data_IF_083423214080
#
_entry.id   IF_083423214080
#
_cell.length_a   1.000
_cell.length_b   1.000
_cell.length_c   1.000
_cell.angle_alpha   90.00
_cell.angle_beta   90.00
_cell.angle_gamma   90.00
#
_symmetry.space_group_name_H-M   'P 1'
#
loop_
_entity.id
_entity.type
_entity.pdbx_description
1 polymer ?
#
# COMPACT_ATOMS: atom_id res chain seq x y z
N UNK A 1 -27.14 13.59 -10.89
CA UNK A 1 -26.96 13.82 -9.46
C UNK A 1 -26.77 13.47 -7.93
N UNK A 2 -27.94 12.68 -7.65
CA UNK A 2 -28.20 11.69 -6.66
C UNK A 2 -27.44 10.58 -6.18
N UNK A 3 -26.88 10.11 -7.39
CA UNK A 3 -26.04 8.70 -6.82
C UNK A 3 -24.49 9.40 -6.37
N UNK A 4 -23.74 10.55 -6.87
CA UNK A 4 -22.72 11.00 -6.00
C UNK A 4 -22.76 11.59 -4.85
N UNK A 5 -23.66 12.19 -4.79
CA UNK A 5 -23.90 12.27 -3.53
C UNK A 5 -24.56 11.37 -2.33
N UNK A 6 -24.88 10.28 -2.54
CA UNK A 6 -25.63 9.05 -1.70
C UNK A 6 -24.45 8.27 -1.68
N UNK A 7 -23.04 8.14 -2.41
CA UNK A 7 -21.94 7.56 -2.32
C UNK A 7 -21.25 8.07 -1.58
N UNK A 8 -21.12 9.74 -1.81
CA UNK A 8 -20.31 10.69 -1.12
C UNK A 8 -20.73 10.21 0.29
N UNK A 9 -21.87 10.35 1.07
CA UNK A 9 -22.49 10.31 2.70
C UNK A 9 -22.16 9.19 2.37
N UNK A 10 -22.52 7.67 2.27
CA UNK A 10 -22.01 6.47 2.46
C UNK A 10 -20.46 6.52 2.83
N UNK A 11 -19.57 7.14 1.94
CA UNK A 11 -18.26 7.37 2.68
C UNK A 11 -18.34 8.22 3.76
N UNK A 12 -18.45 9.06 3.99
CA UNK A 12 -18.72 10.15 5.33
C UNK A 12 -19.33 9.33 6.51
N UNK A 13 -20.76 8.49 6.29
CA UNK A 13 -20.46 7.55 7.72
C UNK A 13 -19.81 6.57 7.76
N UNK A 14 -19.39 6.24 6.79
CA UNK A 14 -17.89 5.06 6.82
C UNK A 14 -16.81 5.16 7.39
N UNK A 15 -16.33 6.89 7.33
CA UNK A 15 -14.94 7.27 7.65
C UNK A 15 -15.59 7.51 9.28
N UNK A 16 -16.86 8.33 9.80
CA UNK A 16 -16.91 8.53 11.23
C UNK A 16 -17.27 7.08 11.96
N UNK A 17 -18.40 6.50 11.66
CA UNK A 17 -18.79 5.21 12.36
C UNK A 17 -18.02 4.03 12.66
N UNK A 18 -17.27 3.89 11.42
CA UNK A 18 -16.40 2.13 11.23
C UNK A 18 -14.56 3.02 11.33
N UNK A 19 -14.39 4.02 11.43
CA UNK A 19 -13.21 4.61 11.84
C UNK A 19 -12.42 4.88 10.71
N UNK A 20 -12.92 4.79 9.28
CA UNK A 20 -12.26 4.99 8.01
C UNK A 20 -12.35 3.57 7.32
N UNK A 21 -12.85 2.22 7.76
CA UNK A 21 -12.51 0.95 7.15
C UNK A 21 -13.73 1.21 6.43
N UNK A 22 -13.54 0.75 5.37
CA UNK A 22 -14.98 -0.03 4.18
C UNK A 22 -14.11 -0.73 3.14
N UNK A 23 -14.60 -1.51 2.26
CA UNK A 23 -14.86 -2.26 0.94
C UNK A 23 -14.88 -1.03 -0.15
N UNK A 24 -13.88 -0.57 -0.95
CA UNK A 24 -14.23 -0.27 -2.05
C UNK A 24 -14.10 -1.51 -3.21
N UNK A 25 -15.12 -0.80 -3.90
CA UNK A 25 -15.42 -2.01 -4.97
C UNK A 25 -15.67 -0.80 -6.47
N UNK A 26 -15.41 -1.59 -7.94
CA UNK A 26 -15.40 -0.44 -8.99
C UNK A 26 -14.27 0.76 -8.98
N UNK A 27 -13.19 0.19 -8.01
CA UNK A 27 -12.01 1.23 -8.12
C UNK A 27 -11.51 1.79 -9.04
N UNK A 28 -11.72 1.10 -10.36
CA UNK A 28 -10.96 1.43 -11.54
C UNK A 28 -9.33 0.69 -11.26
N UNK A 29 -8.47 0.35 -10.70
CA UNK A 29 -7.47 -0.82 -10.42
C UNK A 29 -7.47 -1.95 -11.21
N UNK A 30 -6.84 -2.27 -12.23
CA UNK A 30 -7.17 -3.24 -13.56
C UNK A 30 -6.92 -4.75 -12.24
N UNK A 31 -7.96 -5.14 -12.80
CA UNK A 31 -8.29 -7.17 -12.39
C UNK A 31 -7.33 -7.52 -12.42
N UNK A 32 -6.71 -7.35 -13.77
CA UNK A 32 -5.52 -8.71 -14.07
C UNK A 32 -4.19 -7.92 -13.78
N UNK A 33 -3.99 -6.51 -12.86
CA UNK A 33 -2.73 -6.08 -12.43
C UNK A 33 -2.77 -6.74 -10.98
N UNK A 34 -4.10 -6.72 -10.51
CA UNK A 34 -4.36 -7.58 -9.73
C UNK A 34 -3.81 -8.98 -9.55
N UNK A 35 -4.20 -9.58 -10.40
CA UNK A 35 -4.28 -10.88 -10.06
C UNK A 35 -2.49 -11.21 -10.49
N UNK A 36 -2.02 -10.42 -11.29
CA UNK A 36 -0.33 -10.64 -11.96
C UNK A 36 0.36 -10.81 -10.44
N UNK A 37 0.02 -9.53 -9.93
CA UNK A 37 0.78 -8.68 -8.15
C UNK A 37 0.42 -9.82 -6.97
N UNK A 38 -0.27 -10.39 -6.79
CA UNK A 38 -0.72 -11.37 -5.98
C UNK A 38 0.13 -12.67 -6.89
N UNK A 39 0.35 -13.03 -8.24
CA UNK A 39 1.04 -14.54 -7.94
C UNK A 39 2.26 -14.04 -8.19
N UNK A 40 2.66 -12.79 -8.24
CA UNK A 40 4.45 -12.06 -8.29
C UNK A 40 4.84 -12.42 -7.15
N UNK A 41 3.85 -11.54 -6.08
CA UNK A 41 3.82 -11.72 -4.30
C UNK A 41 4.35 -13.03 -3.74
N UNK A 42 3.33 -14.18 -4.35
CA UNK A 42 3.24 -15.74 -3.64
C UNK A 42 4.35 -16.51 -4.36
N UNK A 43 5.22 -15.97 -5.61
CA UNK A 43 6.04 -16.46 -5.80
C UNK A 43 7.29 -15.88 -5.53
N UNK A 44 7.27 -14.67 -5.18
CA UNK A 44 8.52 -14.36 -4.12
C UNK A 44 8.52 -14.71 -2.40
N UNK A 45 7.70 -15.36 -2.07
CA UNK A 45 7.45 -15.60 -1.13
C UNK A 45 7.67 -17.37 -0.91
N UNK A 46 7.52 -17.99 -2.38
CA UNK A 46 7.82 -19.40 -2.33
C UNK A 46 9.59 -19.44 -2.30
N UNK A 47 10.03 -18.03 -2.82
CA UNK A 47 11.72 -18.55 -3.15
C UNK A 47 12.19 -19.21 -1.35
N UNK A 48 13.68 -19.58 -1.85
CA UNK A 48 14.42 -19.84 -0.85
C UNK A 48 14.85 -19.44 0.00
N UNK A 49 14.72 -19.70 1.19
CA UNK A 49 15.03 -18.49 2.54
C UNK A 49 16.55 -17.67 1.86
N UNK A 50 17.42 -18.25 1.10
CA UNK A 50 18.86 -17.69 1.15
C UNK A 50 18.24 -16.75 0.07
N UNK A 51 17.36 -17.01 -0.96
CA UNK A 51 16.89 -15.84 -1.87
C UNK A 51 16.00 -14.74 -1.63
N UNK A 52 15.29 -14.96 -0.62
CA UNK A 52 14.68 -13.84 0.11
C UNK A 52 15.69 -12.77 1.22
N UNK A 53 16.35 -13.66 2.12
CA UNK A 53 17.29 -12.93 2.65
C UNK A 53 18.62 -11.71 2.21
N UNK A 54 18.31 -11.67 1.16
CA UNK A 54 19.25 -11.05 -0.25
C UNK A 54 18.29 -9.45 -0.12
N UNK A 55 16.98 -9.37 0.01
CA UNK A 55 16.13 -8.47 0.71
C UNK A 55 16.03 -8.17 1.85
N UNK A 56 17.02 -8.90 2.42
CA UNK A 56 16.75 -8.46 4.23
C UNK A 56 16.75 -7.02 4.80
N UNK A 57 16.33 -6.93 6.12
CA UNK A 57 16.47 -5.52 6.60
C UNK A 57 17.81 -5.00 6.92
N UNK A 58 18.41 -4.02 6.72
CA UNK A 58 19.96 -3.71 7.04
C UNK A 58 19.71 -3.02 8.39
N UNK A 59 20.73 -3.05 8.99
CA UNK A 59 20.79 -1.99 11.02
C UNK A 59 20.74 -0.88 10.66
N UNK A 60 18.92 -0.60 11.08
CA UNK A 60 18.57 0.53 11.52
C UNK A 60 17.92 0.98 10.09
N UNK A 61 17.55 -0.07 9.27
CA UNK A 61 16.53 0.08 8.63
C UNK A 61 15.26 -1.22 8.59
N UNK A 62 14.15 -0.19 8.36
CA UNK A 62 12.97 -1.14 8.86
C UNK A 62 12.45 -1.46 7.31
N UNK A 63 12.69 -1.01 6.34
CA UNK A 63 12.59 -1.68 4.74
C UNK A 63 13.49 -3.17 4.50
N UNK A 64 12.53 -4.20 3.93
CA UNK A 64 13.23 -5.31 3.75
C UNK A 64 12.27 -6.21 3.82
N UNK A 65 13.09 -7.51 3.75
CA UNK A 65 12.57 -8.89 4.25
C UNK A 65 12.81 -9.19 5.94
N UNK A 66 11.84 -9.51 6.28
CA UNK A 66 11.91 -9.65 8.16
C UNK A 66 10.95 -8.85 8.71
N UNK A 67 10.75 -9.39 10.21
CA UNK A 67 9.70 -9.12 11.33
C UNK A 67 10.00 -7.50 11.54
N UNK A 68 9.19 -6.86 12.31
CA UNK A 68 9.49 -5.63 13.33
C UNK A 68 10.42 -6.01 14.22
N UNK A 69 11.52 -5.13 14.69
CA UNK A 69 12.33 -5.46 15.81
C UNK A 69 11.85 -6.23 17.19
N UNK A 70 12.38 -6.90 16.93
CA UNK A 70 11.98 -7.54 19.27
C UNK A 70 12.98 -6.31 19.55
N UNK A 71 11.51 -6.22 20.71
CA UNK A 71 12.01 -4.77 21.28
C UNK A 71 12.45 -5.17 23.20
N UNK A 72 11.76 -6.53 23.37
CA UNK A 72 11.48 -7.19 24.70
C UNK A 72 11.97 -8.98 24.50
N UNK A 73 12.20 -9.50 25.23
CA UNK A 73 11.69 -10.76 25.76
C UNK A 73 10.69 -11.08 25.82
N UNK A 74 9.58 -10.29 26.20
CA UNK A 74 8.00 -10.66 26.70
C UNK A 74 7.32 -10.34 25.93
N UNK A 75 7.67 -9.76 24.67
CA UNK A 75 7.29 -9.42 23.24
C UNK A 75 6.35 -10.94 22.21
N UNK A 76 5.56 -10.55 22.16
CA UNK A 76 4.39 -11.59 21.44
C UNK A 76 4.99 -11.40 20.08
N UNK A 77 6.20 -12.48 19.45
CA UNK A 77 5.55 -11.93 18.01
C UNK A 77 4.59 -12.19 17.04
N UNK A 78 4.51 -11.92 15.96
CA UNK A 78 3.33 -11.93 14.97
C UNK A 78 3.91 -13.81 14.49
N UNK A 79 2.79 -14.69 13.85
CA UNK A 79 3.24 -15.24 12.83
C UNK A 79 2.80 -14.96 11.76
N UNK A 80 4.04 -14.46 10.93
CA UNK A 80 3.82 -13.79 9.80
C UNK A 80 5.39 -13.57 9.21
N UNK A 81 5.95 -13.42 7.92
CA UNK A 81 6.53 -12.71 7.70
C UNK A 81 6.15 -11.49 6.65
N UNK A 82 7.47 -10.49 6.65
CA UNK A 82 6.77 -9.49 5.70
C UNK A 82 8.31 -8.74 5.17
N UNK A 83 7.98 -8.78 3.80
CA UNK A 83 8.85 -7.60 2.78
C UNK A 83 7.74 -5.99 2.97
N UNK A 84 8.69 -5.26 4.04
CA UNK A 84 8.13 -3.64 3.77
C UNK A 84 9.20 -3.06 3.03
N UNK A 85 8.73 -1.89 2.27
CA UNK A 85 9.41 -0.73 1.67
C UNK A 85 8.18 0.17 1.19
N UNK A 86 8.82 1.50 1.11
CA UNK A 86 8.67 2.44 0.52
C UNK A 86 8.75 2.64 -0.87
N UNK A 87 7.16 2.52 -1.67
CA UNK A 87 6.99 2.81 -3.50
C UNK A 87 6.95 4.12 -3.63
N UNK A 88 6.45 5.21 -2.74
CA UNK A 88 6.03 6.53 -3.30
C UNK A 88 6.30 7.60 -2.41
N UNK A 89 7.36 8.61 -2.51
CA UNK A 89 7.49 9.37 -3.77
C UNK A 89 8.67 8.17 -4.24
N UNK A 90 8.98 8.11 -5.49
CA UNK A 90 10.24 7.30 -6.06
C UNK A 90 11.44 7.62 -5.84
N UNK A 91 12.27 9.01 -5.61
CA UNK A 91 13.23 9.33 -4.96
C UNK A 91 13.72 8.62 -3.47
N UNK A 92 12.67 7.84 -3.06
CA UNK A 92 12.57 7.55 -1.49
C UNK A 92 12.79 6.30 -1.53
N UNK A 93 12.99 5.46 -2.53
CA UNK A 93 12.81 4.27 -2.91
C UNK A 93 14.71 4.10 -2.63
N UNK A 94 14.89 2.72 -1.85
CA UNK A 94 16.28 2.43 -1.30
C UNK A 94 16.83 1.77 -2.75
N UNK A 95 17.79 2.16 -3.06
CA UNK A 95 18.37 1.55 -4.23
C UNK A 95 18.73 -0.01 -4.10
N UNK A 96 18.97 -0.71 -2.86
CA UNK A 96 19.08 -2.09 -2.43
C UNK A 96 18.08 -3.02 -2.37
N UNK A 97 17.08 -2.52 -2.72
CA UNK A 97 15.26 -2.98 -2.63
C UNK A 97 14.67 -2.69 -3.98
N UNK A 98 14.08 -2.42 -3.95
CA UNK A 98 13.17 -1.90 -5.38
C UNK A 98 13.86 -2.80 -6.85
N UNK A 99 14.80 -1.68 -7.31
CA UNK A 99 15.87 -2.27 -8.14
C UNK A 99 15.96 -3.68 -7.95
N UNK A 100 16.07 -4.04 -7.23
CA UNK A 100 16.37 -5.83 -7.12
C UNK A 100 15.72 -6.65 -6.89
N UNK A 101 14.32 -6.43 -7.12
CA UNK A 101 13.17 -7.30 -7.02
C UNK A 101 13.07 -8.00 -8.25
N UNK A 102 13.11 -9.38 -8.34
CA UNK A 102 12.54 -9.97 -9.45
C UNK A 102 11.96 -9.15 -10.52
N UNK A 103 12.35 -9.20 -11.80
CA UNK A 103 11.67 -8.52 -12.84
C UNK A 103 10.31 -8.41 -12.94
N UNK A 104 9.58 -9.18 -12.94
CA UNK A 104 7.99 -9.48 -13.00
C UNK A 104 7.76 -8.75 -11.49
N UNK A 105 7.96 -9.33 -10.14
CA UNK A 105 7.44 -8.33 -9.24
C UNK A 105 7.34 -6.84 -9.28
N UNK A 106 8.84 -6.44 -9.58
CA UNK A 106 9.06 -4.92 -10.05
C UNK A 106 7.71 -4.24 -10.55
N UNK A 107 8.24 -4.77 -12.29
CA UNK A 107 7.60 -4.32 -12.93
C UNK A 107 5.37 -3.77 -12.39
N UNK A 108 5.17 -5.18 -12.19
CA UNK A 108 3.62 -4.99 -11.76
C UNK A 108 3.67 -3.82 -10.13
N UNK A 109 4.46 -4.27 -9.48
CA UNK A 109 4.89 -3.51 -8.03
C UNK A 109 4.92 -2.02 -8.31
N UNK A 110 5.39 -1.31 -9.37
CA UNK A 110 5.59 -0.19 -10.40
C UNK A 110 3.95 0.41 -10.42
N UNK A 111 3.62 -0.28 -11.40
CA UNK A 111 2.22 -0.24 -12.12
C UNK A 111 1.03 0.20 -10.90
N UNK A 112 0.94 -0.90 -10.11
CA UNK A 112 0.15 -0.61 -9.05
C UNK A 112 0.64 0.44 -8.00
N UNK A 113 1.77 0.85 -7.82
CA UNK A 113 2.04 1.57 -6.77
C UNK A 113 1.68 3.18 -7.30
N UNK A 114 1.51 3.40 -8.76
CA UNK A 114 0.97 4.49 -9.24
C UNK A 114 -0.78 4.10 -9.46
N UNK A 115 -1.49 3.33 -9.44
CA UNK A 115 -2.28 3.24 -9.34
C UNK A 115 -3.10 3.13 -8.25
N UNK A 116 -2.54 2.97 -6.74
CA UNK A 116 -2.68 2.92 -5.68
C UNK A 116 -2.55 4.58 -5.45
N UNK A 117 -1.30 5.19 -5.74
CA UNK A 117 -1.45 6.55 -5.38
C UNK A 117 -2.38 7.32 -6.48
N UNK A 118 -3.05 7.23 -7.01
CA UNK A 118 -4.31 7.73 -8.21
C UNK A 118 -5.49 7.94 -7.49
N UNK A 119 -5.77 6.73 -6.87
CA UNK A 119 -6.94 6.00 -5.89
C UNK A 119 -6.83 6.56 -4.83
N UNK A 120 -6.10 6.87 -4.29
CA UNK A 120 -5.87 7.54 -2.85
C UNK A 120 -6.12 9.12 -2.58
N UNK A 121 -5.55 9.65 -3.81
CA UNK A 121 -5.49 10.76 -3.37
C UNK A 121 -7.38 10.84 -3.99
N UNK A 122 -7.68 10.52 -4.80
CA UNK A 122 -9.16 10.44 -5.36
C UNK A 122 -10.12 10.32 -3.61
N UNK A 123 -9.85 9.59 -3.01
CA UNK A 123 -10.53 8.80 -1.86
C UNK A 123 -10.35 9.93 -1.19
N UNK A 124 -9.14 10.49 -1.08
CA UNK A 124 -8.86 12.00 0.07
C UNK A 124 -9.53 13.25 -0.68
N UNK A 125 -9.91 13.28 -1.50
CA UNK A 125 -10.48 14.57 -2.30
C UNK A 125 -11.78 14.55 -1.64
N UNK A 126 -12.94 13.12 -2.01
CA UNK A 126 -14.12 12.67 -1.48
C UNK A 126 -13.73 13.16 -0.14
N UNK A 127 -13.48 12.86 0.85
CA UNK A 127 -13.22 12.88 2.51
C UNK A 127 -13.51 13.94 2.54
N UNK A 128 -12.53 14.83 1.65
CA UNK A 128 -12.14 16.51 1.81
C UNK A 128 -13.58 17.12 1.65
N UNK A 129 -14.09 16.69 0.52
CA UNK A 129 -15.38 17.55 0.20
C UNK A 129 -16.29 16.88 1.07
N UNK A 130 -16.56 15.85 1.73
CA UNK A 130 -17.90 15.45 2.56
C UNK A 130 -17.07 16.07 4.17
N UNK A 131 -16.11 16.58 4.32
CA UNK A 131 -15.90 17.54 5.12
C UNK A 131 -16.19 18.75 5.19
N UNK A 132 -16.81 19.31 3.60
CA UNK A 132 -16.82 20.18 3.68
C UNK A 132 -15.34 21.45 3.28
N UNK A 133 -14.45 21.00 3.19
CA UNK A 133 -13.48 21.62 3.15
C UNK A 133 -13.56 22.38 1.75
N UNK A 134 -12.62 23.46 1.00
CA UNK A 134 -12.80 24.10 0.28
C UNK A 134 -11.31 23.67 -1.00
N UNK A 135 -11.75 23.97 -1.96
CA UNK A 135 -10.60 23.15 -2.94
C UNK A 135 -9.31 23.77 -2.83
N UNK A 136 -9.02 25.18 -2.28
CA UNK A 136 -7.82 25.44 -2.05
C UNK A 136 -6.88 25.05 -0.75
N UNK A 137 -7.64 24.62 -0.09
CA UNK A 137 -7.02 23.54 1.02
C UNK A 137 -7.02 21.94 0.87
N UNK A 138 -6.68 21.46 -0.32
CA UNK A 138 -7.01 20.36 -1.14
C UNK A 138 -5.12 20.34 -1.51
N UNK A 139 -5.03 21.67 -1.27
CA UNK A 139 -3.71 21.81 -2.86
C UNK A 139 -2.42 21.17 -2.31
N UNK A 140 -2.28 20.92 -1.11
CA UNK A 140 -1.07 19.92 0.23
C UNK A 140 -1.27 18.24 -0.37
N UNK A 141 -1.73 18.04 -1.29
CA UNK A 141 -1.65 16.47 -1.82
C UNK A 141 -0.90 16.12 -2.38
#
# INVERSE_FOLDING_TARGET
MEIIDLELQKLHSACKEWGGFFQLINHGVSSSLLEKLKSEVQDFFNLPMVEKNKYGQEPGDVEGYGQAFVKSKEQKLDWADMLYMITQPEDLRKPHLFPKLPLPLRESLQEYSIELKRLALKILSLIAKALGMKHEELKCF
#
